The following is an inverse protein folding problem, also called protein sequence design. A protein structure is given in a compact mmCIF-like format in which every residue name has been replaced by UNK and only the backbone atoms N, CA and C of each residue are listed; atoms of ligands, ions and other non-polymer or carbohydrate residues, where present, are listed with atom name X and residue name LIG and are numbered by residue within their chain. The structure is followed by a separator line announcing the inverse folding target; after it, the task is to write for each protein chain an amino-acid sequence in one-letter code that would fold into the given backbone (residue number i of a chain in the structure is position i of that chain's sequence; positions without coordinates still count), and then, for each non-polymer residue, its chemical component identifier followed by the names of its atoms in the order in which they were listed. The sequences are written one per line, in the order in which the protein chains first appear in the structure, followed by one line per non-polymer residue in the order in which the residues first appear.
data_IF_206286509020
#
_entry.id   IF_206286509020
#
_cell.length_a   1.000
_cell.length_b   1.000
_cell.length_c   1.000
_cell.angle_alpha   90.00
_cell.angle_beta   90.00
_cell.angle_gamma   90.00
#
_symmetry.space_group_name_H-M   'P 1'
#
loop_
_entity.id
_entity.type
_entity.pdbx_description
1 polymer ?
#
# COMPACT_ATOMS: atom_id res chain seq x y z
N UNK A 1 -5.28 -0.79 -0.82
CA UNK A 1 -5.28 -0.72 0.28
C UNK A 1 -4.84 0.65 0.49
N UNK A 2 -5.42 1.54 0.51
CA UNK A 2 -4.62 3.11 0.54
C UNK A 2 -5.91 4.14 0.34
N UNK A 3 -6.06 4.77 1.36
CA UNK A 3 -7.07 5.73 2.05
C UNK A 3 -6.71 7.26 0.81
N UNK A 4 -7.18 7.28 -0.13
CA UNK A 4 -6.73 8.64 -1.32
C UNK A 4 -8.28 9.10 -1.57
N UNK A 5 -8.29 10.23 -2.02
CA UNK A 5 -9.55 10.43 -2.28
C UNK A 5 -10.54 9.64 -3.53
N UNK A 6 -9.67 8.86 -4.14
CA UNK A 6 -10.09 8.06 -5.03
C UNK A 6 -11.22 6.98 -4.41
N UNK A 7 -10.32 6.53 -3.42
CA UNK A 7 -10.87 5.21 -2.64
C UNK A 7 -11.82 5.53 -1.30
N UNK A 8 -11.74 6.91 -1.58
CA UNK A 8 -13.33 7.52 -0.33
C UNK A 8 -14.45 8.08 -1.14
N UNK A 9 -14.26 6.94 -2.37
CA UNK A 9 -15.78 7.44 -2.59
C UNK A 9 -17.00 6.58 -2.68
N UNK A 10 -18.31 7.35 -2.40
CA UNK A 10 -19.55 6.33 -1.68
C UNK A 10 -19.70 4.95 -2.86
N UNK A 11 -19.15 4.73 -3.59
CA UNK A 11 -19.05 3.22 -4.52
C UNK A 11 -18.11 2.02 -4.44
N UNK A 12 -17.30 2.57 -3.55
CA UNK A 12 -16.19 1.98 -3.67
C UNK A 12 -16.30 1.23 -1.99
N UNK A 13 -16.96 2.18 -1.51
CA UNK A 13 -17.07 2.39 0.38
C UNK A 13 -17.29 0.80 1.04
N UNK A 14 -17.97 -0.21 0.10
CA UNK A 14 -17.94 -1.68 0.48
C UNK A 14 -16.46 -2.26 0.21
N UNK A 15 -15.74 -2.21 -1.13
CA UNK A 15 -14.56 -2.64 -1.07
C UNK A 15 -13.15 -2.42 0.11
N UNK A 16 -13.41 -0.83 0.01
CA UNK A 16 -12.78 -0.36 1.48
C UNK A 16 -12.92 -1.80 2.54
N UNK A 17 -14.26 -1.58 3.33
CA UNK A 17 -14.14 -2.58 4.34
C UNK A 17 -13.84 -3.89 3.94
N UNK A 18 -14.53 -4.19 2.73
CA UNK A 18 -13.18 -5.83 2.60
C UNK A 18 -11.93 -5.49 2.73
N UNK A 19 -11.06 -4.61 1.96
CA UNK A 19 -9.87 -4.46 2.49
C UNK A 19 -9.51 -4.67 3.92
N UNK A 20 -10.19 -3.89 4.07
CA UNK A 20 -9.57 -3.75 5.77
C UNK A 20 -9.63 -4.96 6.88
N UNK A 21 -10.58 -5.68 6.38
CA UNK A 21 -10.91 -6.75 6.71
C UNK A 21 -9.95 -8.13 6.35
N UNK A 22 -9.27 -7.67 4.82
CA UNK A 22 -9.05 -9.00 4.81
C UNK A 22 -6.81 -8.78 4.73
N UNK A 23 -6.62 -7.27 4.99
CA UNK A 23 -4.99 -6.87 4.77
C UNK A 23 -5.00 -7.31 6.11
N UNK A 24 -3.63 -7.73 7.08
CA UNK A 24 -3.47 -8.32 8.09
C UNK A 24 -3.42 -7.13 8.93
N UNK A 25 -3.06 -5.84 8.77
CA UNK A 25 -2.74 -4.77 9.67
C UNK A 25 -4.03 -4.28 10.30
N UNK A 26 -5.57 -4.69 9.44
CA UNK A 26 -6.65 -4.32 9.90
C UNK A 26 -7.54 -2.84 9.39
N UNK A 27 -6.31 -2.41 8.20
CA UNK A 27 -6.85 -0.49 8.36
C UNK A 27 -6.07 -0.85 6.61
N UNK A 28 -6.49 0.53 6.22
CA UNK A 28 -6.22 0.89 4.85
C UNK A 28 -4.78 1.76 5.24
N UNK A 29 -3.89 1.84 4.43
CA UNK A 29 -2.48 2.49 4.30
C UNK A 29 -2.71 4.16 4.13
N UNK A 30 -2.22 5.15 5.08
CA UNK A 30 -2.15 6.29 4.42
C UNK A 30 -1.41 6.55 3.54
N UNK A 31 -1.51 7.71 2.47
CA UNK A 31 -0.34 7.74 1.50
C UNK A 31 1.02 8.01 1.46
N UNK A 32 1.09 8.51 3.11
CA UNK A 32 2.56 9.08 3.54
C UNK A 32 3.35 7.30 3.32
N UNK A 33 2.80 6.63 3.75
CA UNK A 33 3.21 5.24 4.18
C UNK A 33 3.99 4.61 2.47
N UNK A 34 3.74 5.39 1.28
CA UNK A 34 4.16 5.37 0.00
C UNK A 34 5.53 5.73 0.15
N UNK A 35 5.58 6.80 0.44
CA UNK A 35 6.79 7.80 0.65
C UNK A 35 8.20 7.01 0.72
N UNK A 36 8.22 6.67 2.20
CA UNK A 36 9.20 5.91 2.14
C UNK A 36 10.33 5.03 1.21
N UNK A 37 9.13 3.77 0.83
CA UNK A 37 9.35 2.65 0.23
C UNK A 37 9.85 3.32 -1.46
N UNK A 38 8.96 4.59 -2.04
CA UNK A 38 9.07 4.90 -3.50
C UNK A 38 11.06 5.86 -3.01
N UNK A 39 11.00 6.30 -1.93
CA UNK A 39 12.45 7.07 -1.36
C UNK A 39 13.42 6.23 -1.81
N UNK A 40 13.65 5.06 -0.99
CA UNK A 40 14.40 3.82 -0.97
C UNK A 40 14.42 3.11 -2.39
N UNK A 41 13.31 3.10 -2.95
CA UNK A 41 14.13 2.58 -4.78
C UNK A 41 14.50 3.48 -5.04
N UNK A 42 14.29 4.78 -5.37
CA UNK A 42 14.95 6.07 -5.89
C UNK A 42 16.52 6.12 -5.72
N UNK A 43 16.58 5.68 -4.26
CA UNK A 43 17.60 5.93 -3.56
C UNK A 43 19.25 4.90 -4.16
N UNK A 44 20.42 5.41 -3.19
CA UNK A 44 21.51 4.95 -3.62
C UNK A 44 21.12 3.55 -2.42
N UNK A 45 20.72 3.62 -1.79
CA UNK A 45 20.12 1.81 -0.96
C UNK A 45 19.73 0.94 -1.64
N UNK A 46 18.92 1.07 -2.70
CA UNK A 46 18.50 0.39 -3.80
C UNK A 46 18.97 0.16 -4.96
N UNK A 47 21.00 0.15 -4.67
CA UNK A 47 21.76 0.35 -5.94
C UNK A 47 21.57 -1.30 -6.99
N UNK A 48 21.17 -2.29 -6.15
CA UNK A 48 21.24 -3.72 -6.74
C UNK A 48 19.89 -4.02 -7.14
N UNK A 49 18.95 -3.23 -7.03
CA UNK A 49 17.33 -3.45 -6.81
C UNK A 49 16.74 -3.36 -7.96
N UNK A 50 16.62 -4.79 -8.75
CA UNK A 50 16.04 -4.00 -10.49
C UNK A 50 14.96 -4.99 -10.91
N UNK A 51 13.87 -4.77 -11.19
CA UNK A 51 12.93 -5.65 -11.86
C UNK A 51 12.25 -6.56 -10.75
N UNK A 52 12.08 -5.56 -9.43
CA UNK A 52 11.44 -5.87 -8.41
C UNK A 52 9.80 -5.71 -8.21
N UNK A 53 9.29 -5.50 -7.70
CA UNK A 53 8.10 -5.00 -7.00
C UNK A 53 8.18 -5.34 -5.27
N UNK A 54 8.28 -4.39 -4.89
CA UNK A 54 7.78 -3.84 -3.56
C UNK A 54 6.64 -3.33 -3.14
N UNK A 55 6.25 -4.69 -2.55
CA UNK A 55 5.03 -4.79 -2.23
C UNK A 55 4.85 -3.85 -0.88
N UNK A 56 4.19 -2.89 -0.68
CA UNK A 56 3.83 -1.89 0.36
C UNK A 56 2.09 -2.06 0.85
N UNK A 57 1.34 -3.52 0.98
CA UNK A 57 0.22 -3.12 1.04
C UNK A 57 -0.80 -3.96 2.44
N UNK A 58 0.03 -3.42 3.42
CA UNK A 58 -0.01 -4.32 4.91
C UNK A 58 -0.19 -5.56 5.00
N UNK A 59 0.69 -6.54 4.25
CA UNK A 59 0.93 -7.81 4.00
C UNK A 59 -0.51 -8.52 3.87
N UNK A 60 -1.49 -7.66 2.72
CA UNK A 60 -2.01 -8.24 2.16
C UNK A 60 -2.37 -9.57 0.91
N UNK A 61 -1.13 -9.16 0.72
CA UNK A 61 -0.98 -10.05 -0.92
C UNK A 61 0.01 -11.89 0.05
N UNK A 62 0.78 -11.51 0.82
CA UNK A 62 1.53 -12.26 0.98
C UNK A 62 1.59 -12.34 3.35
N UNK A 63 0.97 -13.21 3.58
CA UNK A 63 0.89 -13.31 5.34
C UNK A 63 1.07 -14.47 5.96
#
# INVERSE_FOLDING_TARGET
YTATPMNSRPEVAEQVKIFEQTTPMGRMASVDEMVGPAVFLVSQASSFCTGVDLLVDGGFVCW
#
